data_IF_474163246901
#
_entry.id   IF_474163246901
#
_cell.length_a   1.000
_cell.length_b   1.000
_cell.length_c   1.000
_cell.angle_alpha   90.00
_cell.angle_beta   90.00
_cell.angle_gamma   90.00
#
_symmetry.space_group_name_H-M   'P 1'
#
loop_
_entity.id
_entity.type
_entity.pdbx_description
1 polymer ?
#
# COMPACT_ATOMS: atom_id res chain seq x y z
N UNK A 1 -16.99 0.07 -28.60
CA UNK A 1 -17.52 -0.91 -29.53
C UNK A 1 -16.28 -1.85 -29.57
N UNK A 2 -15.43 -1.83 -29.82
CA UNK A 2 -14.38 -3.12 -29.87
C UNK A 2 -13.74 -3.57 -28.25
N UNK A 3 -14.02 -2.77 -27.08
CA UNK A 3 -13.72 -3.32 -26.04
C UNK A 3 -14.87 -3.45 -25.57
N UNK A 4 -15.91 -3.47 -26.12
CA UNK A 4 -17.33 -3.80 -24.85
C UNK A 4 -17.88 -5.63 -24.29
N UNK A 5 -17.67 -5.70 -23.41
CA UNK A 5 -17.86 -6.96 -22.86
C UNK A 5 -19.21 -8.06 -23.93
N UNK A 6 -20.31 -7.54 -24.55
CA UNK A 6 -21.49 -7.75 -25.20
C UNK A 6 -20.40 -8.79 -26.84
N UNK A 7 -19.75 -7.35 -27.57
CA UNK A 7 -18.66 -8.19 -28.31
C UNK A 7 -17.60 -8.76 -28.15
N UNK A 8 -16.98 -8.92 -27.14
CA UNK A 8 -16.07 -9.83 -26.67
C UNK A 8 -16.21 -10.53 -25.60
N UNK A 9 -17.30 -11.48 -25.37
CA UNK A 9 -17.46 -11.94 -24.52
C UNK A 9 -16.92 -13.41 -24.17
N UNK A 10 -16.25 -13.97 -25.16
CA UNK A 10 -15.38 -14.94 -24.93
C UNK A 10 -13.97 -14.38 -24.15
N UNK A 11 -13.22 -13.55 -24.66
CA UNK A 11 -12.22 -12.97 -24.10
C UNK A 11 -12.05 -12.58 -22.97
N UNK A 12 -13.59 -11.85 -22.76
CA UNK A 12 -13.75 -11.68 -21.57
C UNK A 12 -14.02 -12.68 -20.11
N UNK A 13 -14.96 -13.90 -20.69
CA UNK A 13 -14.72 -14.74 -19.93
C UNK A 13 -13.25 -15.94 -19.92
N UNK A 14 -12.85 -15.65 -21.05
CA UNK A 14 -11.28 -16.24 -20.82
C UNK A 14 -10.15 -16.22 -20.04
N UNK A 15 -10.52 -14.48 -19.51
CA UNK A 15 -9.68 -13.58 -18.53
C UNK A 15 -9.77 -13.95 -17.42
N UNK A 16 -11.34 -15.05 -16.98
CA UNK A 16 -11.09 -15.34 -15.57
C UNK A 16 -10.94 -16.86 -15.82
N UNK A 17 -9.56 -16.97 -15.51
CA UNK A 17 -8.83 -18.79 -15.14
C UNK A 17 -9.30 -19.05 -14.09
N UNK A 18 -10.61 -19.41 -14.91
CA UNK A 18 -11.49 -20.61 -13.38
C UNK A 18 -11.07 -22.21 -13.61
N UNK A 19 -10.16 -22.73 -12.58
CA UNK A 19 -9.86 -23.99 -12.71
C UNK A 19 -10.57 -24.83 -11.49
N UNK A 20 -10.95 -25.88 -11.64
CA UNK A 20 -12.18 -26.73 -10.75
C UNK A 20 -10.90 -27.14 -9.63
N UNK A 21 -10.78 -27.25 -8.43
CA UNK A 21 -10.14 -27.43 -7.66
C UNK A 21 -10.42 -28.01 -6.37
N UNK A 22 -10.23 -28.46 -5.14
CA UNK A 22 -10.78 -29.08 -3.76
C UNK A 22 -10.49 -27.92 -2.78
N UNK A 23 -11.37 -27.57 -1.85
CA UNK A 23 -11.05 -26.22 -1.61
C UNK A 23 -10.14 -27.07 -0.15
N UNK A 24 -10.29 -27.77 0.49
CA UNK A 24 -9.24 -28.60 1.43
C UNK A 24 -8.21 -29.14 1.04
N UNK A 25 -7.74 -29.38 -0.38
CA UNK A 25 -6.15 -29.21 -0.78
C UNK A 25 -5.78 -27.83 -1.16
N UNK A 26 -6.12 -27.15 -2.24
CA UNK A 26 -5.76 -25.92 -2.77
C UNK A 26 -5.84 -24.56 -1.65
N UNK A 27 -6.22 -24.58 -0.47
CA UNK A 27 -7.01 -23.56 0.68
C UNK A 27 -6.34 -23.94 1.83
N UNK A 28 -5.28 -23.64 2.13
CA UNK A 28 -4.41 -23.52 3.74
C UNK A 28 -5.72 -23.50 5.04
N UNK A 29 -5.27 -24.27 5.39
CA UNK A 29 -6.41 -24.38 6.78
C UNK A 29 -5.37 -23.20 7.49
N UNK A 30 -6.10 -22.09 7.97
CA UNK A 30 -5.77 -21.28 9.25
C UNK A 30 -6.45 -21.57 10.75
N UNK A 31 -5.89 -21.09 11.60
CA UNK A 31 -6.45 -20.91 13.15
C UNK A 31 -7.21 -19.92 12.84
N UNK A 32 -8.50 -20.32 13.87
CA UNK A 32 -9.39 -18.99 14.19
C UNK A 32 -8.76 -17.66 14.57
N UNK A 33 -7.94 -18.12 15.32
CA UNK A 33 -6.67 -17.18 15.99
C UNK A 33 -6.05 -16.22 15.17
N UNK A 34 -6.00 -16.71 14.05
CA UNK A 34 -5.37 -16.00 12.75
C UNK A 34 -6.21 -15.50 11.59
N UNK A 35 -7.82 -15.38 12.59
CA UNK A 35 -8.59 -15.01 11.11
C UNK A 35 -8.56 -13.15 12.01
N UNK A 36 -8.40 -12.32 10.94
CA UNK A 36 -8.56 -10.99 11.01
C UNK A 36 -9.75 -10.39 11.65
N UNK A 37 -9.66 -9.77 13.06
CA UNK A 37 -11.17 -9.57 13.27
C UNK A 37 -11.67 -8.00 12.99
N UNK A 38 -10.17 -7.54 12.64
CA UNK A 38 -10.70 -5.84 12.13
C UNK A 38 -11.63 -5.75 11.15
N UNK A 39 -12.25 -4.76 10.57
CA UNK A 39 -12.04 -4.48 9.34
C UNK A 39 -11.17 -2.54 8.61
N UNK A 40 -11.29 -2.23 7.86
CA UNK A 40 -10.29 -1.48 7.07
C UNK A 40 -10.41 -0.11 8.25
N UNK A 41 -11.54 0.26 8.40
CA UNK A 41 -12.15 1.37 9.47
C UNK A 41 -11.44 1.60 10.93
N UNK A 42 -11.43 0.67 11.35
CA UNK A 42 -11.55 0.16 12.42
C UNK A 42 -10.23 -0.13 12.97
N UNK A 43 -9.07 -0.53 12.14
CA UNK A 43 -8.13 -0.97 12.01
C UNK A 43 -7.16 0.47 11.99
N UNK A 44 -7.49 1.54 10.47
CA UNK A 44 -7.14 2.81 10.20
C UNK A 44 -7.54 3.51 11.67
N UNK A 45 -8.66 3.45 12.40
CA UNK A 45 -9.07 4.15 13.79
C UNK A 45 -8.32 4.18 14.97
N UNK A 46 -7.34 2.87 14.81
CA UNK A 46 -6.52 2.49 15.70
C UNK A 46 -5.17 2.58 15.81
N UNK A 47 -4.84 3.07 14.44
CA UNK A 47 -3.91 3.58 14.14
C UNK A 47 -4.03 5.28 14.32
N UNK A 48 -4.65 5.56 14.03
CA UNK A 48 -4.45 7.07 14.10
C UNK A 48 -4.82 7.78 15.72
N UNK A 49 -5.28 6.97 16.33
CA UNK A 49 -5.66 7.30 17.70
C UNK A 49 -3.75 6.14 18.67
N UNK A 50 -3.11 5.70 17.68
CA UNK A 50 -2.17 5.38 18.51
C UNK A 50 -0.94 6.87 18.03
N UNK A 51 -0.90 7.28 17.40
CA UNK A 51 -0.36 8.29 16.66
C UNK A 51 -0.79 9.65 17.80
N UNK A 52 -1.44 10.00 17.96
CA UNK A 52 -2.27 10.77 18.66
C UNK A 52 -1.85 10.53 20.34
N UNK A 53 -1.30 9.76 20.58
CA UNK A 53 -0.68 9.39 21.82
C UNK A 53 1.09 9.90 22.25
N UNK A 54 1.34 10.24 20.91
CA UNK A 54 3.46 10.62 20.22
C UNK A 54 3.06 11.69 20.62
N UNK A 55 3.21 12.39 21.94
CA UNK A 55 3.40 13.57 21.82
C UNK A 55 4.32 14.59 21.04
N UNK A 56 5.68 13.52 20.97
CA UNK A 56 6.62 14.47 20.19
C UNK A 56 6.44 14.35 19.03
N UNK A 57 5.35 13.60 18.34
CA UNK A 57 5.33 13.31 16.87
C UNK A 57 3.64 14.42 16.51
N UNK A 58 2.51 14.06 16.96
CA UNK A 58 1.73 14.78 16.77
C UNK A 58 1.18 16.21 16.26
N UNK A 59 2.47 16.94 16.41
CA UNK A 59 2.47 18.41 16.11
C UNK A 59 3.09 18.49 15.06
N UNK A 60 3.47 17.25 14.50
CA UNK A 60 4.30 17.46 13.34
C UNK A 60 3.82 16.94 11.73
N UNK A 61 3.41 15.34 12.19
CA UNK A 61 2.42 14.63 11.46
C UNK A 61 1.46 13.76 11.74
N UNK A 62 0.99 13.56 10.79
CA UNK A 62 -0.50 12.43 11.18
C UNK A 62 -0.58 11.25 10.57
N UNK A 63 -1.78 10.28 11.07
CA UNK A 63 -1.68 9.07 10.55
C UNK A 63 -2.12 9.30 8.76
N UNK A 64 -1.63 8.52 7.96
CA UNK A 64 -2.33 8.40 6.58
C UNK A 64 -3.12 7.39 6.14
N UNK A 65 -4.34 7.65 5.93
CA UNK A 65 -5.41 6.49 5.59
C UNK A 65 -4.92 5.53 3.98
N UNK A 66 -3.81 6.09 3.89
CA UNK A 66 -3.18 4.94 2.53
C UNK A 66 -3.16 3.65 3.01
N UNK A 67 -3.48 3.14 3.80
CA UNK A 67 -3.12 1.81 4.71
C UNK A 67 -3.67 0.61 3.83
N UNK A 68 -2.33 -0.42 4.11
CA UNK A 68 -2.67 -1.71 3.28
C UNK A 68 -2.90 -2.54 4.22
N UNK A 69 -3.67 -4.11 3.67
CA UNK A 69 -4.04 -5.02 4.58
C UNK A 69 -2.33 -5.94 3.89
N UNK A 70 -1.52 -6.06 4.65
CA UNK A 70 -0.43 -7.47 4.57
C UNK A 70 -0.26 -8.17 5.28
N UNK A 71 0.33 -10.21 4.18
CA UNK A 71 1.17 -10.56 5.47
C UNK A 71 1.94 -10.63 6.03
N UNK A 72 2.53 -10.32 7.56
CA UNK A 72 3.71 -9.85 7.76
C UNK A 72 3.88 -10.59 9.42
N UNK A 73 5.33 -11.79 9.09
CA UNK A 73 5.93 -12.76 9.77
C UNK A 73 4.30 -13.77 10.09
N UNK A 74 4.05 -14.28 9.04
CA UNK A 74 2.52 -15.07 9.35
C UNK A 74 1.35 -14.70 9.92
N UNK A 75 1.65 -12.93 9.98
CA UNK A 75 0.33 -12.74 10.57
C UNK A 75 -0.10 -11.41 9.88
N UNK A 76 -1.51 -11.32 9.71
CA UNK A 76 -2.51 -9.97 8.99
C UNK A 76 -1.87 -9.09 9.89
N UNK A 77 -1.39 -8.01 8.86
CA UNK A 77 -1.84 -6.62 9.73
C UNK A 77 -1.62 -5.54 8.37
N UNK A 78 -2.07 -4.74 9.18
CA UNK A 78 -2.61 -3.19 8.29
C UNK A 78 -1.43 -2.37 8.69
N UNK A 79 -1.01 -1.90 7.18
CA UNK A 79 0.57 -0.93 7.40
C UNK A 79 0.11 -0.05 6.66
N UNK A 80 0.15 1.59 7.43
CA UNK A 80 0.01 2.98 6.92
C UNK A 80 1.38 3.78 7.50
N UNK A 81 1.56 4.60 6.18
CA UNK A 81 2.39 5.49 6.54
C UNK A 81 1.73 6.67 7.35
N UNK A 82 2.82 7.55 7.93
CA UNK A 82 2.42 8.46 8.00
C UNK A 82 2.91 9.87 7.30
N UNK A 83 1.76 11.29 7.32
CA UNK A 83 1.85 12.15 6.41
C UNK A 83 2.09 13.37 7.26
N UNK A 84 2.85 14.46 6.85
CA UNK A 84 2.81 15.57 7.36
C UNK A 84 1.54 16.58 8.00
N UNK A 85 1.00 16.87 8.79
CA UNK A 85 0.25 17.68 8.99
C UNK A 85 -0.76 18.61 8.63
N UNK A 86 1.09 19.25 8.32
CA UNK A 86 0.69 21.01 7.03
C UNK A 86 1.93 20.27 6.38
N UNK A 87 1.85 21.87 5.48
CA UNK A 87 2.48 22.13 4.26
C UNK A 87 4.18 23.40 4.79
N UNK A 88 3.90 23.76 6.42
CA UNK A 88 4.84 24.44 6.67
C UNK A 88 5.95 23.25 7.36
N UNK A 89 4.93 22.40 8.16
CA UNK A 89 5.70 20.98 9.15
C UNK A 89 6.63 20.43 7.77
N UNK A 90 5.61 20.08 6.46
CA UNK A 90 6.63 19.56 5.03
C UNK A 90 7.78 20.33 4.76
N UNK A 91 7.58 21.29 5.04
CA UNK A 91 8.57 22.70 4.54
C UNK A 91 10.17 22.48 5.40
N UNK A 92 9.65 22.53 6.39
CA UNK A 92 10.64 22.31 7.79
C UNK A 92 11.39 20.93 8.19
N UNK A 93 10.37 20.00 7.59
CA UNK A 93 11.06 18.27 8.06
C UNK A 93 11.47 17.24 6.28
N UNK A 94 11.32 17.95 5.82
CA UNK A 94 11.21 17.55 4.14
C UNK A 94 13.14 16.69 3.81
N UNK A 95 13.66 17.39 4.63
CA UNK A 95 15.41 16.81 4.18
C UNK A 95 15.24 15.73 5.17
N UNK A 96 14.72 15.47 6.27
CA UNK A 96 14.62 13.98 6.83
C UNK A 96 13.74 12.64 6.86
N UNK A 97 12.29 12.73 5.71
CA UNK A 97 11.78 12.15 5.25
C UNK A 97 10.82 12.44 6.62
N UNK A 98 9.65 11.17 6.19
CA UNK A 98 8.88 10.92 7.14
C UNK A 98 9.22 9.91 8.05
N UNK A 99 9.49 10.24 9.16
CA UNK A 99 10.14 9.01 10.45
C UNK A 99 9.53 8.04 10.70
N UNK A 100 8.47 7.28 10.20
CA UNK A 100 8.05 6.36 10.99
C UNK A 100 6.16 5.73 10.63
N UNK A 101 6.29 4.90 10.35
CA UNK A 101 4.86 4.16 10.02
C UNK A 101 4.00 3.16 10.99
N UNK A 102 2.83 3.00 10.68
CA UNK A 102 2.10 2.60 11.92
C UNK A 102 1.89 1.23 11.27
N UNK A 103 1.70 0.01 12.21
CA UNK A 103 1.26 -1.48 12.10
C UNK A 103 0.54 -1.39 13.03
N UNK A 104 -0.75 -1.71 12.75
CA UNK A 104 -2.18 -2.35 13.46
C UNK A 104 -2.20 -4.20 12.90
N UNK A 105 -1.99 -4.85 14.29
CA UNK A 105 -2.32 -6.13 14.20
C UNK A 105 -3.69 -6.34 13.74
N UNK A 106 -4.06 -7.21 12.95
CA UNK A 106 -5.37 -7.20 12.63
C UNK A 106 -6.52 -8.48 13.33
N UNK A 107 -5.78 -9.56 14.21
CA UNK A 107 -6.42 -10.14 15.20
C UNK A 107 -5.74 -9.55 16.76
N UNK A 108 -5.04 -9.18 17.80
CA UNK A 108 -4.77 -8.67 18.59
C UNK A 108 -5.32 -7.37 18.72
N UNK A 109 -5.81 -6.67 17.74
CA UNK A 109 -5.97 -5.19 17.23
C UNK A 109 -5.44 -4.54 18.10
N UNK A 110 -4.04 -4.24 18.10
CA UNK A 110 -3.13 -3.58 18.75
C UNK A 110 -2.38 -2.75 17.94
N UNK A 111 -2.16 -1.52 17.80
CA UNK A 111 -1.39 -0.78 17.07
C UNK A 111 0.06 -0.33 17.54
N UNK A 112 0.90 -0.19 16.63
CA UNK A 112 2.22 0.28 17.16
C UNK A 112 3.09 1.17 15.82
N UNK A 113 3.69 2.07 16.20
CA UNK A 113 4.62 3.00 15.78
C UNK A 113 5.48 2.54 15.71
N UNK A 114 6.19 2.42 14.33
CA UNK A 114 7.19 1.69 14.01
C UNK A 114 8.59 3.07 13.84
N UNK A 115 9.35 3.54 14.32
CA UNK A 115 9.99 4.28 13.92
C UNK A 115 11.40 3.96 12.84
N UNK A 116 11.60 4.82 12.13
CA UNK A 116 13.02 4.48 10.80
C UNK A 116 13.98 4.88 11.61
N UNK A 117 15.20 4.20 11.55
CA UNK A 117 16.37 4.91 11.58
C UNK A 117 16.41 6.19 11.55
N UNK A 118 17.72 6.85 12.05
CA UNK A 118 17.78 8.47 11.88
C UNK A 118 18.60 8.56 10.40
N UNK A 119 17.82 9.01 9.39
CA UNK A 119 18.54 9.63 8.36
C UNK A 119 17.73 8.90 6.88
N UNK A 120 17.12 7.64 7.83
CA UNK A 120 16.06 6.58 6.53
C UNK A 120 15.03 7.07 6.80
N UNK A 121 14.27 8.41 6.64
CA UNK A 121 12.97 8.69 6.75
C UNK A 121 12.42 8.78 5.42
N UNK A 122 11.39 8.31 4.93
CA UNK A 122 10.21 7.84 3.59
C UNK A 122 9.78 9.41 3.31
N UNK A 123 10.91 9.34 1.87
CA UNK A 123 11.14 10.46 0.94
C UNK A 123 9.66 10.71 0.19
N UNK A 124 9.06 9.53 -0.41
CA UNK A 124 7.84 9.43 -1.02
C UNK A 124 6.98 8.87 -0.21
N UNK A 125 5.91 10.01 -0.66
CA UNK A 125 4.37 9.02 -0.16
C UNK A 125 3.17 10.01 -0.97
N UNK A 126 2.10 9.76 -0.91
CA UNK A 126 0.53 10.66 -1.42
C UNK A 126 0.82 12.07 -1.37
N UNK A 127 1.00 12.18 0.53
CA UNK A 127 0.75 13.22 1.33
C UNK A 127 2.17 14.20 0.83
N UNK A 128 2.98 13.70 0.04
CA UNK A 128 4.40 14.62 -0.43
C UNK A 128 3.74 15.37 -1.69
N UNK A 129 4.08 16.46 -1.08
CA UNK A 129 4.15 17.75 -2.77
C UNK A 129 5.36 17.56 -3.67
N UNK A 130 5.00 18.14 -4.81
CA UNK A 130 6.03 18.04 -6.18
C UNK A 130 6.47 16.92 -6.30
N UNK A 131 7.96 16.81 -6.85
CA UNK A 131 8.73 15.67 -7.22
C UNK A 131 8.27 14.39 -5.98
N UNK A 132 8.34 14.59 -4.91
CA UNK A 132 7.94 13.27 -3.95
C UNK A 132 6.62 12.98 -3.84
N UNK A 133 5.93 13.19 -4.46
CA UNK A 133 4.98 12.63 -4.76
C UNK A 133 5.12 11.22 -5.41
N UNK A 134 4.57 10.05 -4.67
CA UNK A 134 4.39 8.86 -5.25
C UNK A 134 4.08 8.60 -6.57
N UNK A 135 3.13 8.81 -7.03
CA UNK A 135 2.22 8.58 -8.31
C UNK A 135 3.11 9.89 -9.26
N UNK A 136 3.63 11.34 -9.20
CA UNK A 136 3.75 11.75 -10.15
C UNK A 136 5.49 11.47 -10.10
N UNK A 137 6.01 10.98 -9.10
CA UNK A 137 7.15 10.60 -9.54
C UNK A 137 7.54 9.01 -10.05
N UNK A 138 6.60 8.37 -10.28
CA UNK A 138 6.59 7.45 -11.03
C UNK A 138 6.05 7.53 -12.31
N UNK A 139 5.53 8.44 -12.41
CA UNK A 139 4.59 8.98 -13.50
C UNK A 139 5.81 10.03 -14.96
N UNK A 140 6.93 10.33 -13.60
CA UNK A 140 7.99 10.69 -14.48
C UNK A 140 9.44 9.53 -14.89
N UNK A 141 8.96 8.79 -14.00
CA UNK A 141 9.93 7.52 -14.14
C UNK A 141 9.83 6.91 -15.16
N UNK A 142 8.16 6.22 -15.28
CA UNK A 142 7.83 5.38 -15.98
C UNK A 142 6.42 5.91 -16.95
N UNK A 143 7.07 6.90 -18.00
CA UNK A 143 5.82 7.63 -18.69
C UNK A 143 5.11 6.69 -19.60
N UNK A 144 5.56 5.58 -19.90
CA UNK A 144 5.08 4.69 -20.73
C UNK A 144 3.96 3.83 -19.95
N UNK A 145 4.38 3.07 -18.56
CA UNK A 145 3.52 2.36 -17.89
C UNK A 145 2.30 2.54 -16.96
N UNK A 146 1.31 1.51 -17.83
CA UNK A 146 -0.15 1.84 -17.07
C UNK A 146 0.09 1.67 -15.67
N UNK A 147 -0.05 2.49 -14.62
CA UNK A 147 0.19 1.86 -12.83
C UNK A 147 -0.75 1.86 -12.66
N UNK A 148 -1.44 1.27 -11.62
CA UNK A 148 -2.50 1.27 -10.94
C UNK A 148 -2.06 2.08 -9.86
N UNK A 149 -3.15 2.35 -8.48
CA UNK A 149 -2.49 2.96 -7.29
C UNK A 149 -1.32 2.30 -6.39
N UNK A 150 -0.27 2.99 -6.13
CA UNK A 150 1.03 2.49 -5.02
C UNK A 150 0.04 2.04 -4.10
N UNK A 151 0.88 0.68 -3.35
CA UNK A 151 0.35 0.47 -1.89
C UNK A 151 1.64 0.37 -1.39
N UNK A 152 0.97 0.84 -0.12
CA UNK A 152 2.20 0.47 0.91
C UNK A 152 2.16 -0.39 1.89
N UNK A 153 3.64 -1.09 1.23
CA UNK A 153 3.96 -2.27 2.10
C UNK A 153 5.27 -2.39 3.13
N UNK A 154 5.23 -3.17 3.60
CA UNK A 154 6.90 -3.27 4.28
C UNK A 154 7.16 -5.25 3.90
N UNK A 155 9.07 -5.22 3.92
CA UNK A 155 9.33 -6.58 4.08
C UNK A 155 9.35 -7.03 5.31
N UNK A 156 9.80 -8.39 5.25
CA UNK A 156 10.13 -9.37 5.85
C UNK A 156 10.92 -8.68 7.36
N UNK A 157 11.71 -7.72 6.99
CA UNK A 157 12.96 -6.61 7.85
C UNK A 157 12.25 -5.41 8.06
N UNK A 158 10.76 -5.35 7.96
CA UNK A 158 10.18 -3.91 8.66
C UNK A 158 10.42 -2.82 7.42
N UNK A 159 11.26 -2.88 6.51
CA UNK A 159 11.50 -2.29 5.49
C UNK A 159 10.26 -1.91 5.09
N UNK A 160 10.04 0.10 4.42
CA UNK A 160 8.94 0.26 4.11
C UNK A 160 9.17 0.06 2.34
N UNK A 161 8.03 0.26 1.60
CA UNK A 161 8.33 -0.17 0.23
C UNK A 161 6.57 0.33 -0.47
N UNK A 162 6.48 1.31 -1.73
CA UNK A 162 5.45 1.64 -2.17
C UNK A 162 5.68 0.29 -3.12
N UNK A 163 4.38 -0.52 -3.54
CA UNK A 163 4.34 -1.02 -4.72
C UNK A 163 3.15 -0.98 -5.69
N UNK A 164 3.52 -0.39 -6.98
CA UNK A 164 2.69 0.28 -7.91
C UNK A 164 2.49 -1.09 -8.97
N UNK A 165 1.43 -1.72 -8.44
CA UNK A 165 1.39 -2.97 -9.65
C UNK A 165 0.91 -1.96 -11.26
N UNK A 166 1.63 -3.11 -12.16
CA UNK A 166 1.58 -2.70 -13.59
C UNK A 166 0.18 -3.40 -13.97
N UNK A 167 -0.17 -2.45 -14.64
CA UNK A 167 -1.46 -2.79 -15.36
C UNK A 167 -1.02 -2.99 -17.23
N UNK A 168 -2.20 -4.19 -17.84
CA UNK A 168 -2.04 -3.59 -19.26
C UNK A 168 -3.48 -4.07 -19.19
N UNK A 169 -4.10 -3.39 -20.99
CA UNK A 169 -4.98 -4.68 -21.42
C UNK A 169 -4.99 -5.21 -22.24
N UNK A 170 -5.79 -5.97 -22.03
CA UNK A 170 -5.74 -7.36 -23.05
C UNK A 170 -6.35 -7.45 -24.10
N UNK A 171 -7.89 -6.68 -23.99
CA UNK A 171 -9.49 -6.88 -24.82
C UNK A 171 -9.33 -5.61 -25.41
N UNK A 172 -8.98 -5.40 -26.43
CA UNK A 172 -8.45 -4.13 -27.56
C UNK A 172 -7.94 -3.29 -27.05
N UNK A 173 -8.78 -1.83 -27.00
CA UNK A 173 -7.44 -0.68 -27.07
C UNK A 173 -7.96 -0.68 -25.59
N UNK A 174 -9.23 -1.04 -24.36
CA UNK A 174 -9.37 -0.21 -23.37
C UNK A 174 -9.76 -1.26 -22.53
N UNK A 175 -10.41 -2.64 -23.17
CA UNK A 175 -10.61 -3.73 -21.81
C UNK A 175 -10.07 -4.66 -21.26
N UNK A 176 -10.68 -5.06 -20.34
CA UNK A 176 -9.78 -6.65 -19.97
C UNK A 176 -8.19 -6.22 -19.18
N UNK A 177 -8.70 -5.42 -18.03
CA UNK A 177 -7.48 -5.34 -17.36
C UNK A 177 -6.92 -6.34 -16.40
N UNK A 178 -5.61 -6.53 -16.65
CA UNK A 178 -4.98 -7.52 -16.02
C UNK A 178 -3.41 -7.13 -15.47
N UNK A 179 -2.94 -7.31 -14.57
CA UNK A 179 -1.51 -6.97 -13.75
C UNK A 179 -0.78 -8.04 -14.77
N UNK A 180 0.05 -7.04 -15.19
CA UNK A 180 1.65 -7.73 -16.07
C UNK A 180 2.91 -7.72 -14.85
N UNK A 181 2.63 -7.46 -13.54
CA UNK A 181 3.38 -6.74 -12.70
C UNK A 181 3.59 -5.78 -11.86
N UNK A 182 4.90 -6.07 -10.88
CA UNK A 182 4.80 -4.48 -9.88
C UNK A 182 6.10 -3.52 -10.10
N UNK A 183 5.81 -2.34 -9.75
CA UNK A 183 7.22 -1.48 -9.63
C UNK A 183 7.65 -1.35 -8.36
N UNK A 184 8.44 -2.04 -7.79
CA UNK A 184 8.75 -1.46 -6.40
C UNK A 184 9.68 -0.13 -6.12
N UNK A 185 9.05 0.97 -5.29
CA UNK A 185 9.85 1.97 -5.03
C UNK A 185 10.58 1.99 -4.04
N UNK A 186 11.65 2.00 -3.66
CA UNK A 186 12.15 2.25 -1.86
C UNK A 186 11.64 3.36 -1.51
N UNK A 187 11.54 3.49 -0.29
CA UNK A 187 11.19 4.31 0.81
C UNK A 187 12.38 5.88 0.73
N UNK A 188 13.49 5.29 0.40
CA UNK A 188 14.75 6.07 0.44
C UNK A 188 15.46 6.76 -0.91
N UNK A 189 15.43 5.83 -1.60
CA UNK A 189 15.79 5.79 -2.86
C UNK A 189 15.17 4.69 -4.01
N UNK A 190 15.03 5.45 -5.80
CA UNK A 190 14.82 4.82 -6.52
C UNK A 190 16.02 3.85 -6.91
N UNK A 191 15.94 2.39 -6.92
CA UNK A 191 16.45 1.16 -7.43
C UNK A 191 15.70 1.01 -8.89
#
# INVERSE_FOLDING_TARGET
VISMPIFRAGAYRDLLAVEDGEFAQDIGQISFSEIPTLDRNSADYLGDRQMGTLSDMVSQFEYSYDSTQINYQGRPVRVAPIAYADLVKWFTNRGSGLPAYVIVDMVTQEAKVVRLPEGEGMKYSFSEPLNRNIMRHLRFQYPTFMLSTPQFEIDEEGQPWWIAPRIIKTIGLFGGTDIKGAVPVSYTHLR
#
